data_IF_526363304407
#
_entry.id   IF_526363304407
#
_cell.length_a   1.000
_cell.length_b   1.000
_cell.length_c   1.000
_cell.angle_alpha   90.00
_cell.angle_beta   90.00
_cell.angle_gamma   90.00
#
_symmetry.space_group_name_H-M   'P 1'
#
loop_
_entity.id
_entity.type
_entity.pdbx_description
1 polymer ?
#
# COMPACT_ATOMS: atom_id res chain seq x y z
N UNK A 1 -10.68 -11.97 -42.51
CA UNK A 1 -12.03 -11.69 -41.32
C UNK A 1 -11.37 -11.12 -40.45
N UNK A 2 -11.45 -9.69 -40.20
CA UNK A 2 -10.73 -8.88 -39.15
C UNK A 2 -11.89 -8.74 -38.01
N UNK A 3 -11.68 -10.08 -37.21
CA UNK A 3 -12.56 -10.35 -36.09
C UNK A 3 -12.22 -8.95 -35.31
N UNK A 4 -13.23 -8.45 -34.89
CA UNK A 4 -13.56 -7.23 -34.25
C UNK A 4 -13.21 -7.25 -32.52
N UNK A 5 -12.95 -7.29 -31.85
CA UNK A 5 -12.35 -7.67 -30.94
C UNK A 5 -13.95 -6.72 -29.93
N UNK A 6 -14.36 -7.77 -28.93
CA UNK A 6 -15.63 -7.41 -28.17
C UNK A 6 -14.98 -6.63 -27.32
N UNK A 7 -15.43 -5.45 -26.98
CA UNK A 7 -15.41 -4.27 -26.33
C UNK A 7 -16.08 -4.60 -25.14
N UNK A 8 -16.19 -5.21 -24.44
CA UNK A 8 -16.95 -5.48 -22.88
C UNK A 8 -16.50 -4.18 -22.02
N UNK A 9 -17.58 -3.47 -21.41
CA UNK A 9 -17.84 -2.00 -20.55
C UNK A 9 -17.39 -3.03 -19.33
N UNK A 10 -15.81 -2.73 -19.08
CA UNK A 10 -15.73 -2.94 -17.51
C UNK A 10 -15.71 -1.85 -16.53
N UNK A 11 -16.24 -2.03 -16.04
CA UNK A 11 -16.98 -1.67 -14.39
C UNK A 11 -16.22 -1.32 -13.43
N UNK A 12 -15.35 -0.44 -13.66
CA UNK A 12 -13.69 0.26 -13.39
C UNK A 12 -14.20 0.58 -11.76
N UNK A 13 -15.57 0.53 -11.35
CA UNK A 13 -15.98 1.10 -9.57
C UNK A 13 -15.92 -0.26 -9.08
N UNK A 14 -16.10 -1.23 -9.97
CA UNK A 14 -15.97 -2.71 -8.76
C UNK A 14 -14.34 -3.31 -8.49
N UNK A 15 -13.05 -2.80 -8.79
CA UNK A 15 -11.76 -3.31 -8.74
C UNK A 15 -11.74 -2.01 -7.81
N UNK A 16 -11.89 -0.70 -7.62
CA UNK A 16 -11.13 0.01 -6.80
C UNK A 16 -11.96 -0.02 -5.18
N UNK A 17 -10.69 0.62 -4.20
CA UNK A 17 -11.21 0.46 -2.61
C UNK A 17 -12.42 2.00 -2.81
N UNK A 18 -13.22 1.25 -1.82
CA UNK A 18 -13.97 2.64 -1.39
C UNK A 18 -13.11 4.02 -0.62
N UNK A 19 -13.52 4.82 -1.29
CA UNK A 19 -12.74 5.80 -1.05
C UNK A 19 -13.72 7.16 -0.30
N UNK A 20 -13.22 7.73 0.60
CA UNK A 20 -13.70 8.66 1.13
C UNK A 20 -12.81 9.78 1.55
N UNK A 21 -14.26 10.73 1.02
CA UNK A 21 -12.73 12.54 0.31
C UNK A 21 -11.83 12.37 -0.08
N UNK A 22 -11.75 11.09 -1.41
CA UNK A 22 -10.95 11.14 -2.14
C UNK A 22 -9.64 10.05 -1.58
N UNK A 23 -9.88 9.63 -0.41
CA UNK A 23 -8.57 8.89 0.48
C UNK A 23 -9.79 6.98 0.56
N UNK A 24 -8.55 6.03 0.62
CA UNK A 24 -9.19 4.29 0.62
C UNK A 24 -10.16 4.36 2.13
N UNK A 25 -11.02 3.83 2.32
CA UNK A 25 -11.52 4.10 3.85
C UNK A 25 -10.67 3.64 4.91
N UNK A 26 -9.75 2.83 4.59
CA UNK A 26 -8.41 1.87 5.35
C UNK A 26 -7.44 3.29 5.92
N UNK A 27 -7.09 3.77 4.55
CA UNK A 27 -6.02 4.77 5.18
C UNK A 27 -7.08 6.35 6.09
N UNK A 28 -8.46 6.49 5.42
CA UNK A 28 -8.96 7.52 6.25
C UNK A 28 -9.36 7.10 7.66
N UNK A 29 -9.40 5.99 8.20
CA UNK A 29 -9.29 5.05 9.51
C UNK A 29 -8.45 5.18 10.07
N UNK A 30 -7.35 4.99 9.56
CA UNK A 30 -5.87 5.22 10.21
C UNK A 30 -5.76 7.12 10.44
N UNK A 31 -6.11 7.87 9.94
CA UNK A 31 -5.83 9.34 9.97
C UNK A 31 -7.04 9.83 10.85
N UNK A 32 -8.47 9.21 11.07
CA UNK A 32 -8.95 9.36 11.74
C UNK A 32 -8.69 9.17 13.74
N UNK A 33 -8.06 7.72 13.37
CA UNK A 33 -7.38 7.40 14.35
C UNK A 33 -6.21 8.29 15.13
N UNK A 34 -5.77 8.18 14.22
CA UNK A 34 -4.74 9.37 14.15
C UNK A 34 -5.13 10.63 15.23
N UNK A 35 -5.80 11.08 15.04
CA UNK A 35 -6.88 12.02 15.18
C UNK A 35 -7.26 11.93 16.63
N UNK A 36 -8.50 11.20 16.54
CA UNK A 36 -8.56 10.54 18.28
C UNK A 36 -7.24 10.75 19.20
N UNK A 37 -6.24 9.89 18.56
CA UNK A 37 -5.00 10.08 19.66
C UNK A 37 -4.34 11.56 19.87
N UNK A 38 -4.44 12.60 19.04
CA UNK A 38 -3.73 13.94 18.98
C UNK A 38 -4.78 14.56 20.04
N UNK A 39 -5.69 14.30 19.76
CA UNK A 39 -6.42 15.00 20.78
C UNK A 39 -6.71 14.31 21.97
N UNK A 40 -6.52 12.97 22.60
CA UNK A 40 -6.59 12.52 23.89
C UNK A 40 -5.39 12.89 24.28
N UNK A 41 -3.59 13.18 23.41
CA UNK A 41 -2.91 13.28 23.96
C UNK A 41 -3.10 15.26 24.26
N UNK A 42 -2.90 15.57 23.34
CA UNK A 42 -3.12 17.50 23.32
C UNK A 42 -4.25 18.12 24.21
N UNK A 43 -5.46 17.12 24.50
CA UNK A 43 -6.73 17.87 25.07
C UNK A 43 -6.85 19.48 24.35
N UNK A 44 -6.17 19.52 22.86
CA UNK A 44 -6.99 20.84 22.40
C UNK A 44 -7.12 20.41 20.69
N UNK A 45 -8.20 20.56 20.25
CA UNK A 45 -9.05 20.83 19.08
C UNK A 45 -7.99 21.16 17.99
N UNK A 46 -7.65 21.56 18.47
CA UNK A 46 -7.23 22.94 17.37
C UNK A 46 -5.57 22.28 17.07
N UNK A 47 -5.24 21.68 17.31
CA UNK A 47 -4.19 20.45 16.85
C UNK A 47 -4.39 19.63 15.76
N UNK A 48 -5.86 19.17 15.58
CA UNK A 48 -6.26 18.44 14.48
C UNK A 48 -6.17 19.16 13.18
N UNK A 49 -5.61 20.18 12.94
CA UNK A 49 -4.81 20.95 12.03
C UNK A 49 -4.67 20.43 11.44
N UNK A 50 -3.49 19.40 11.81
CA UNK A 50 -2.24 18.71 11.24
C UNK A 50 -2.92 17.60 10.41
N UNK A 51 -3.93 17.33 10.46
CA UNK A 51 -4.79 16.28 9.30
C UNK A 51 -5.05 17.14 7.94
N UNK A 52 -5.24 18.27 8.55
CA UNK A 52 -5.63 19.00 6.95
C UNK A 52 -4.56 18.56 6.12
N UNK A 53 -2.96 18.90 5.81
CA UNK A 53 -2.08 18.50 4.86
C UNK A 53 -1.53 17.10 5.14
N UNK A 54 -2.18 16.44 6.01
CA UNK A 54 -1.83 14.57 5.99
C UNK A 54 -3.31 14.21 4.84
N UNK A 55 -4.30 14.45 5.15
CA UNK A 55 -5.32 14.44 3.75
C UNK A 55 -5.13 14.54 2.79
N UNK A 56 -4.46 16.10 2.50
CA UNK A 56 -4.41 16.43 1.42
C UNK A 56 -3.24 15.74 0.34
N UNK A 57 -2.43 15.17 1.36
CA UNK A 57 -0.77 14.56 0.77
C UNK A 57 -1.46 13.14 0.44
N UNK A 58 -2.15 12.42 1.56
CA UNK A 58 -2.99 11.02 0.96
C UNK A 58 -3.87 11.19 -0.38
N UNK A 59 -4.21 11.78 -0.35
CA UNK A 59 -5.66 12.44 -1.55
C UNK A 59 -4.59 12.18 -2.47
N UNK A 60 -3.07 13.24 -2.64
CA UNK A 60 -2.14 13.30 -4.09
C UNK A 60 -2.10 12.20 -4.02
N UNK A 61 -1.48 11.18 -3.19
CA UNK A 61 -0.92 10.05 -3.41
C UNK A 61 -1.89 8.76 -4.23
N UNK A 62 -3.30 8.98 -3.53
CA UNK A 62 -4.40 8.16 -4.17
C UNK A 62 -4.38 8.32 -5.43
N UNK A 63 -4.33 10.09 -6.00
CA UNK A 63 -4.85 9.88 -7.29
C UNK A 63 -4.12 9.40 -8.43
N UNK A 64 -2.67 9.69 -7.53
CA UNK A 64 -1.80 8.49 -8.58
C UNK A 64 -2.08 7.14 -9.45
N UNK A 65 -2.23 6.63 -7.94
CA UNK A 65 -2.79 5.03 -7.21
C UNK A 65 -3.30 4.49 -6.19
N UNK A 66 -4.50 4.36 -6.55
CA UNK A 66 -5.41 4.17 -5.52
C UNK A 66 -5.02 2.99 -4.56
N UNK A 67 -4.16 1.89 -5.03
CA UNK A 67 -3.80 0.51 -4.50
C UNK A 67 -2.47 0.69 -3.21
N UNK A 68 -1.85 2.17 -3.83
CA UNK A 68 -0.85 2.93 -3.41
C UNK A 68 -0.61 2.59 -1.72
N UNK A 69 -1.75 2.96 -0.84
CA UNK A 69 -1.98 2.54 0.71
C UNK A 69 -1.99 1.16 0.91
N UNK A 70 -2.83 0.46 -0.02
CA UNK A 70 -2.75 -1.15 0.43
C UNK A 70 -0.95 -1.87 0.35
N UNK A 71 -0.54 -1.47 -0.58
CA UNK A 71 1.09 -2.00 -1.50
C UNK A 71 1.93 -1.32 0.50
N UNK A 72 1.71 -0.21 0.17
CA UNK A 72 2.54 0.12 1.57
C UNK A 72 2.09 -0.58 2.99
N UNK A 73 0.51 -0.51 3.42
CA UNK A 73 0.68 -1.66 4.39
C UNK A 73 0.76 -3.11 4.50
N UNK A 74 0.71 -3.18 3.11
CA UNK A 74 1.02 -5.00 3.17
C UNK A 74 2.72 -5.15 3.11
N UNK A 75 3.53 -4.27 2.75
CA UNK A 75 4.63 -3.81 2.83
C UNK A 75 5.43 -3.46 4.55
N UNK A 76 4.60 -2.43 4.70
CA UNK A 76 4.78 -2.38 6.78
C UNK A 76 4.59 -3.84 7.39
N UNK A 77 3.24 -4.69 6.66
CA UNK A 77 3.16 -6.30 7.72
C UNK A 77 3.94 -7.54 7.03
N UNK A 78 5.44 -7.09 5.85
CA UNK A 78 5.84 -8.09 5.40
C UNK A 78 7.12 -7.56 5.89
N UNK A 79 7.83 -7.16 4.52
CA UNK A 79 9.20 -6.98 4.55
C UNK A 79 9.89 -5.63 5.56
N UNK A 80 8.60 -4.91 5.34
CA UNK A 80 8.96 -3.69 6.31
C UNK A 80 9.19 -4.04 8.00
N UNK A 81 8.89 -5.49 8.38
CA UNK A 81 9.03 -5.83 9.86
C UNK A 81 10.39 -7.06 9.88
N UNK A 82 10.71 -7.19 8.73
CA UNK A 82 11.93 -8.30 8.53
C UNK A 82 13.46 -7.47 8.77
N UNK A 83 13.98 -7.82 10.03
CA UNK A 83 14.68 -7.57 10.94
C UNK A 83 16.40 -8.13 10.27
N UNK A 84 16.06 -9.61 9.72
CA UNK A 84 17.42 -10.17 8.75
C UNK A 84 17.25 -10.78 7.77
N UNK A 85 16.47 -9.50 7.40
CA UNK A 85 16.20 -10.16 5.59
C UNK A 85 17.42 -9.32 4.70
N UNK A 86 18.69 -8.68 5.12
CA UNK A 86 20.04 -8.87 5.17
C UNK A 86 20.83 -9.93 5.36
N UNK A 87 20.52 -11.27 5.93
CA UNK A 87 21.28 -12.22 6.50
C UNK A 87 20.72 -13.20 5.78
N UNK A 88 19.36 -13.26 4.80
CA UNK A 88 18.40 -14.26 4.21
C UNK A 88 18.28 -13.80 2.76
N UNK A 89 18.91 -12.63 2.52
CA UNK A 89 19.07 -11.85 1.15
C UNK A 89 17.61 -11.53 0.73
N UNK A 90 16.36 -11.25 2.05
CA UNK A 90 15.22 -11.10 1.44
C UNK A 90 13.68 -11.03 2.94
N UNK A 91 13.33 -10.58 2.54
CA UNK A 91 12.09 -10.73 3.73
C UNK A 91 11.50 -11.97 4.06
N UNK A 92 11.17 -13.25 3.07
CA UNK A 92 11.37 -14.79 3.40
C UNK A 92 12.25 -15.26 2.85
N UNK A 93 12.23 -16.45 3.85
CA UNK A 93 13.64 -17.10 3.80
C UNK A 93 13.33 -18.37 2.75
N UNK A 94 14.04 -18.06 1.50
CA UNK A 94 13.44 -19.00 0.61
C UNK A 94 14.75 -19.89 0.56
N UNK A 95 14.21 -21.62 0.05
CA UNK A 95 15.02 -22.54 -0.26
C UNK A 95 16.12 -22.83 -0.61
N UNK A 96 15.60 -21.57 -2.27
CA UNK A 96 16.87 -21.35 -3.29
C UNK A 96 17.97 -20.56 -2.47
N UNK A 97 19.35 -21.03 -2.76
CA UNK A 97 20.25 -20.32 -2.61
C UNK A 97 20.27 -19.02 -2.89
N UNK A 98 20.88 -18.27 -1.89
CA UNK A 98 21.10 -16.35 -2.03
C UNK A 98 21.92 -16.31 -2.95
N UNK A 99 22.88 -17.23 -3.39
CA UNK A 99 23.53 -16.90 -4.63
C UNK A 99 23.55 -18.28 -5.57
N UNK A 100 22.99 -17.84 -6.63
CA UNK A 100 22.78 -18.66 -7.84
C UNK A 100 24.44 -18.56 -8.64
N UNK A 101 24.95 -19.86 -8.99
CA UNK A 101 26.18 -19.66 -9.91
C UNK A 101 26.21 -18.77 -10.71
N UNK A 102 26.51 -18.31 -11.95
CA UNK A 102 25.99 -17.67 -12.94
C UNK A 102 25.62 -18.58 -13.95
N UNK A 103 26.35 -20.07 -13.96
CA UNK A 103 26.00 -20.72 -14.58
C UNK A 103 24.99 -21.69 -14.20
N UNK A 104 23.31 -20.85 -14.39
CA UNK A 104 22.50 -21.81 -13.84
C UNK A 104 22.31 -22.83 -14.61
N UNK A 105 22.60 -24.39 -13.68
CA UNK A 105 21.97 -25.80 -14.18
C UNK A 105 21.14 -26.24 -13.64
N UNK A 106 19.95 -26.44 -14.33
CA UNK A 106 18.46 -26.63 -13.81
C UNK A 106 17.94 -26.54 -15.38
N UNK A 107 18.15 -27.63 -16.32
CA UNK A 107 17.30 -28.89 -16.00
C UNK A 107 19.02 -29.82 -16.75
N UNK A 108 19.21 -30.84 -15.79
CA UNK A 108 19.50 -32.26 -16.50
C UNK A 108 18.48 -33.62 -15.83
#
# INVERSE_FOLDING_TARGET
>A
MSDRLEVSTLYVAATRPALFLGVPLTLAGLLMMLAGLVIIILQNPLYEIVLVPLWFGARLVVERDYNAASVVLLYLQTAGRSVDGPVWGGASVSANPIRVPKRGRGMV
#
